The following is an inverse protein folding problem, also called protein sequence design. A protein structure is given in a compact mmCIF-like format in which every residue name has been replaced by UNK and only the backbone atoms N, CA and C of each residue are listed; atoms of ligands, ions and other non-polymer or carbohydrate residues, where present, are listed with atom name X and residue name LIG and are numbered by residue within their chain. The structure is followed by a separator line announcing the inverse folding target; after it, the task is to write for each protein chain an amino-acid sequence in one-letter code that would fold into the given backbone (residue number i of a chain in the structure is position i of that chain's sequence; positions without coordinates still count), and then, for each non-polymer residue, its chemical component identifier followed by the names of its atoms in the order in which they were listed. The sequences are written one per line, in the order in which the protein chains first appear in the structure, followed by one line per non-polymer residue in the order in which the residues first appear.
data_IF_250768247619
#
_entry.id   IF_250768247619
#
_cell.length_a   1.000
_cell.length_b   1.000
_cell.length_c   1.000
_cell.angle_alpha   90.00
_cell.angle_beta   90.00
_cell.angle_gamma   90.00
#
_symmetry.space_group_name_H-M   'P 1'
#
loop_
_entity.id
_entity.type
_entity.pdbx_description
1 polymer ?
#
# COMPACT_ATOMS: atom_id res chain seq x y z
N UNK A 1 -0.98 -32.22 -23.81
CA UNK A 1 0.11 -32.47 -22.98
C UNK A 1 0.53 -30.80 -22.06
N UNK A 2 0.00 -30.73 -21.05
CA UNK A 2 0.24 -29.99 -19.92
C UNK A 2 1.32 -30.22 -19.30
N UNK A 3 2.26 -29.50 -19.77
CA UNK A 3 3.91 -29.65 -18.94
C UNK A 3 3.75 -28.99 -17.76
N UNK A 4 3.89 -30.15 -16.68
CA UNK A 4 4.06 -29.79 -15.25
C UNK A 4 5.44 -28.94 -15.16
N UNK A 5 5.38 -28.28 -15.30
CA UNK A 5 6.65 -26.85 -14.56
C UNK A 5 6.52 -26.94 -13.13
N UNK A 6 7.52 -28.14 -12.68
CA UNK A 6 8.21 -28.14 -11.41
C UNK A 6 8.38 -26.72 -10.76
N UNK A 7 7.56 -26.44 -10.31
CA UNK A 7 7.75 -25.08 -8.81
C UNK A 7 8.81 -25.24 -7.85
N UNK A 8 10.36 -24.80 -7.85
CA UNK A 8 11.16 -24.89 -6.89
C UNK A 8 10.67 -24.13 -5.72
N UNK A 9 10.04 -24.87 -4.45
CA UNK A 9 9.07 -24.26 -3.79
C UNK A 9 10.28 -24.59 -2.60
N UNK A 10 10.60 -23.02 -2.24
CA UNK A 10 11.43 -22.74 -0.97
C UNK A 10 10.41 -22.97 0.61
N UNK A 11 10.90 -22.65 1.53
CA UNK A 11 10.25 -22.75 2.57
C UNK A 11 9.66 -21.19 3.19
N UNK A 12 8.19 -21.34 3.85
CA UNK A 12 7.71 -19.67 4.10
C UNK A 12 9.21 -19.32 4.74
N UNK A 13 9.16 -17.33 4.52
CA UNK A 13 10.13 -16.95 4.86
C UNK A 13 11.59 -16.48 3.90
N UNK A 14 11.63 -17.28 2.53
CA UNK A 14 12.45 -17.58 1.68
C UNK A 14 11.87 -17.28 0.09
N UNK A 15 12.76 -16.60 -0.57
CA UNK A 15 12.17 -16.87 -2.10
C UNK A 15 13.08 -17.72 -2.81
N UNK A 16 13.09 -18.33 -4.61
CA UNK A 16 14.01 -18.86 -5.06
C UNK A 16 14.71 -17.72 -6.04
N UNK A 17 15.84 -17.62 -5.84
CA UNK A 17 16.49 -16.20 -6.58
C UNK A 17 17.00 -16.86 -8.19
N UNK A 18 16.33 -18.15 -8.64
CA UNK A 18 16.88 -18.78 -9.70
C UNK A 18 17.94 -20.14 -9.38
N UNK A 19 18.77 -19.92 -8.47
CA UNK A 19 19.78 -20.63 -7.94
C UNK A 19 19.60 -21.45 -6.99
N UNK A 20 19.54 -20.50 -5.68
CA UNK A 20 19.15 -21.05 -4.24
C UNK A 20 18.06 -20.58 -3.16
N UNK A 21 17.19 -20.84 -2.35
CA UNK A 21 16.19 -19.92 -1.40
C UNK A 21 17.17 -19.06 -0.57
N UNK A 22 16.92 -17.59 -1.04
CA UNK A 22 17.39 -16.48 -0.03
C UNK A 22 16.36 -16.39 0.86
N UNK A 23 16.65 -15.69 1.84
CA UNK A 23 15.66 -14.84 2.63
C UNK A 23 14.99 -13.81 2.42
N UNK A 24 13.91 -13.58 2.68
CA UNK A 24 12.97 -12.19 2.66
C UNK A 24 13.40 -11.29 3.53
N UNK A 25 12.84 -10.16 2.83
CA UNK A 25 13.20 -8.91 3.69
C UNK A 25 12.31 -8.70 5.25
N UNK A 26 12.56 -8.91 6.50
CA UNK A 26 12.56 -8.84 8.00
C UNK A 26 11.36 -8.95 7.51
N UNK A 27 10.37 -8.21 7.26
CA UNK A 27 8.83 -7.39 7.09
C UNK A 27 7.66 -8.39 6.93
N UNK A 28 8.24 -9.03 5.59
CA UNK A 28 7.65 -10.30 5.14
C UNK A 28 7.90 -11.26 5.34
N UNK A 29 6.61 -12.13 5.74
CA UNK A 29 6.07 -13.60 6.37
C UNK A 29 6.19 -14.77 5.03
N UNK A 30 6.22 -14.19 3.41
CA UNK A 30 5.83 -14.90 2.25
C UNK A 30 6.83 -13.31 0.87
N UNK A 31 7.31 -13.72 0.14
CA UNK A 31 7.61 -12.74 -0.49
C UNK A 31 8.12 -13.32 -2.02
N UNK A 32 8.00 -12.87 -2.49
CA UNK A 32 8.45 -12.98 -4.61
C UNK A 32 9.92 -12.50 -4.81
N UNK A 33 10.81 -12.15 -4.11
CA UNK A 33 12.55 -11.06 -4.14
C UNK A 33 13.06 -10.83 -2.57
N UNK A 34 14.24 -10.98 -2.62
CA UNK A 34 14.54 -10.09 -1.48
C UNK A 34 14.45 -8.71 -0.92
N UNK A 35 14.21 -7.57 -1.92
CA UNK A 35 13.56 -6.57 -2.06
C UNK A 35 12.67 -6.34 -0.90
N UNK A 36 12.48 -4.85 -0.27
CA UNK A 36 11.63 -4.64 0.48
C UNK A 36 10.00 -4.48 0.20
N UNK A 37 9.98 -4.13 -1.49
CA UNK A 37 8.54 -4.18 -2.00
C UNK A 37 8.45 -5.23 -2.62
N UNK A 38 9.06 -6.97 -2.53
CA UNK A 38 8.36 -7.91 -3.05
C UNK A 38 7.65 -8.94 -2.13
N UNK A 39 7.44 -8.34 -1.10
CA UNK A 39 6.14 -8.53 -0.03
C UNK A 39 4.96 -9.74 -0.69
N UNK A 40 5.24 -10.73 -0.61
CA UNK A 40 3.23 -11.22 -0.54
C UNK A 40 2.55 -11.68 0.71
N UNK A 41 3.06 -11.69 1.91
CA UNK A 41 2.29 -11.66 3.13
C UNK A 41 3.50 -11.16 4.12
N UNK A 42 2.64 -10.22 4.99
CA UNK A 42 3.39 -9.68 6.04
C UNK A 42 3.62 -10.64 7.26
N UNK A 43 4.64 -10.14 8.24
CA UNK A 43 4.98 -10.81 9.07
C UNK A 43 3.39 -10.25 10.27
N UNK A 44 3.18 -10.55 11.36
CA UNK A 44 2.76 -9.94 12.28
C UNK A 44 3.17 -8.30 12.96
N UNK A 45 1.60 -7.53 12.77
CA UNK A 45 1.67 -6.39 12.93
C UNK A 45 2.11 -5.16 12.21
N UNK A 46 2.53 -5.98 10.84
CA UNK A 46 2.74 -5.24 9.93
C UNK A 46 1.32 -4.86 9.11
N UNK A 47 1.55 -3.85 8.04
CA UNK A 47 0.19 -3.84 7.19
C UNK A 47 0.88 -3.60 5.88
N UNK A 48 0.38 -4.58 4.78
CA UNK A 48 0.48 -4.52 3.75
C UNK A 48 -0.03 -3.45 2.39
N UNK A 49 1.29 -2.18 2.39
CA UNK A 49 1.15 -1.34 1.44
C UNK A 49 2.14 -1.66 -0.15
N UNK A 50 1.04 -1.87 -1.20
CA UNK A 50 1.52 -2.07 -2.54
C UNK A 50 3.36 -2.95 -2.61
N UNK A 51 2.52 -4.10 -1.92
CA UNK A 51 4.21 -4.90 -2.01
C UNK A 51 5.02 -4.82 -0.99
N UNK A 52 4.92 -3.80 -0.09
CA UNK A 52 5.77 -3.47 1.10
C UNK A 52 5.36 -3.64 2.79
N UNK A 53 5.59 -4.34 3.53
CA UNK A 53 5.11 -4.36 5.03
C UNK A 53 6.01 -3.07 5.63
N UNK A 54 4.85 -2.48 5.91
CA UNK A 54 5.30 -1.37 7.21
C UNK A 54 4.18 -1.08 8.56
N UNK A 55 4.81 -0.33 9.41
CA UNK A 55 4.02 -0.50 10.72
C UNK A 55 2.90 0.75 10.44
N UNK A 56 2.96 1.26 9.79
CA UNK A 56 2.04 2.33 9.35
C UNK A 56 1.85 2.90 7.85
N UNK A 57 0.61 3.36 7.68
CA UNK A 57 0.20 3.22 6.16
C UNK A 57 1.13 4.94 5.85
N UNK A 58 1.66 4.54 5.06
CA UNK A 58 2.66 6.32 4.24
C UNK A 58 1.65 6.77 4.08
N UNK A 59 1.79 8.57 3.89
CA UNK A 59 0.96 9.78 3.18
C UNK A 59 0.05 9.06 1.74
N UNK A 60 -1.26 9.49 1.99
CA UNK A 60 -1.91 9.49 0.56
C UNK A 60 -2.18 7.51 0.92
N UNK A 61 -2.27 6.91 1.73
CA UNK A 61 -2.38 5.37 2.58
C UNK A 61 -3.74 5.87 3.96
N UNK A 62 -4.74 4.91 3.33
CA UNK A 62 -5.67 4.59 4.65
C UNK A 62 -5.31 3.32 4.87
N UNK A 63 -5.11 3.08 6.09
CA UNK A 63 -5.83 1.48 6.72
C UNK A 63 -7.38 1.37 6.28
N UNK A 64 -7.29 0.00 5.59
CA UNK A 64 -8.22 -0.88 5.37
C UNK A 64 -8.71 -1.39 6.44
N UNK A 65 -9.62 -1.32 7.13
CA UNK A 65 -10.43 -1.88 7.83
C UNK A 65 -11.55 -3.01 7.26
N UNK A 66 -11.68 -3.40 6.18
CA UNK A 66 -12.43 -4.36 5.67
C UNK A 66 -11.56 -5.58 6.08
N UNK A 67 -12.85 -6.95 6.52
CA UNK A 67 -12.51 -7.86 6.66
C UNK A 67 -12.15 -8.85 5.80
N UNK A 68 -12.37 -8.64 4.24
CA UNK A 68 -12.54 -9.12 3.12
C UNK A 68 -10.98 -9.40 2.70
N UNK A 69 -10.20 -9.09 2.83
CA UNK A 69 -8.26 -8.89 2.31
C UNK A 69 -7.76 -10.23 3.45
N UNK A 70 -8.13 -11.13 4.34
CA UNK A 70 -7.94 -11.52 5.92
C UNK A 70 -6.29 -10.90 6.52
N UNK A 71 -5.85 -9.85 5.88
CA UNK A 71 -4.78 -9.11 6.68
C UNK A 71 -4.85 -8.07 6.36
N UNK A 72 -4.64 -6.98 7.41
CA UNK A 72 -4.68 -5.51 7.50
C UNK A 72 -4.06 -4.86 6.35
N UNK A 73 -4.40 -4.04 5.67
CA UNK A 73 -3.87 -3.26 4.74
C UNK A 73 -4.03 -1.91 4.00
N UNK A 74 -2.86 -1.21 3.70
CA UNK A 74 -3.35 0.34 3.79
C UNK A 74 -3.70 0.31 1.52
N UNK A 75 -4.98 1.59 1.38
CA UNK A 75 -5.24 1.03 0.15
C UNK A 75 -4.59 2.54 0.15
N UNK A 76 -4.79 3.08 -1.58
CA UNK A 76 -4.65 4.31 -1.73
C UNK A 76 -5.60 5.42 -1.79
N UNK A 77 -5.32 6.64 -1.54
CA UNK A 77 -6.47 7.39 -1.19
C UNK A 77 -6.85 7.73 -2.81
N UNK A 78 -8.13 8.64 -3.09
CA UNK A 78 -8.50 8.39 -3.91
C UNK A 78 -7.76 10.04 -4.22
N UNK A 79 -7.34 9.86 -5.90
CA UNK A 79 -6.98 10.58 -6.75
C UNK A 79 -6.43 12.85 -6.41
N UNK A 80 -7.81 12.53 -5.92
CA UNK A 80 -7.99 14.13 -5.98
C UNK A 80 -7.70 14.77 -4.54
N UNK A 81 -7.28 13.85 -3.22
CA UNK A 81 -6.59 13.99 -2.27
C UNK A 81 -5.09 13.55 -2.23
N UNK A 82 -3.87 14.28 -1.10
CA UNK A 82 -3.01 14.00 -0.77
C UNK A 82 -2.67 13.07 0.18
N UNK A 83 -4.05 13.20 1.07
CA UNK A 83 -3.91 12.42 2.54
C UNK A 83 -5.66 11.97 2.51
N UNK A 84 -5.98 10.88 3.14
CA UNK A 84 -7.75 10.59 2.97
C UNK A 84 -7.57 9.58 4.75
N UNK A 85 -8.75 9.39 5.33
CA UNK A 85 -9.34 8.87 6.14
C UNK A 85 -9.91 7.23 5.81
N UNK A 86 -10.38 7.10 4.52
CA UNK A 86 -11.16 6.18 3.95
C UNK A 86 -11.23 6.79 2.58
N UNK A 87 -11.79 5.32 2.01
CA UNK A 87 -12.13 5.21 0.73
C UNK A 87 -13.04 6.60 0.14
N UNK A 88 -12.59 6.44 -1.30
CA UNK A 88 -13.49 7.93 -2.01
C UNK A 88 -12.86 9.43 -1.65
N UNK A 89 -13.43 10.29 -2.55
CA UNK A 89 -13.22 11.42 -2.53
C UNK A 89 -14.35 12.63 -1.52
N UNK A 90 -14.33 11.68 -0.58
CA UNK A 90 -15.56 12.42 0.16
C UNK A 90 -14.50 12.06 1.56
N UNK A 91 -13.37 11.17 1.70
CA UNK A 91 -12.95 10.78 3.31
C UNK A 91 -11.39 11.89 3.26
N UNK A 92 -10.95 12.57 1.96
CA UNK A 92 -10.00 14.06 1.95
C UNK A 92 -9.85 14.21 3.42
N UNK A 93 -8.48 14.39 3.89
CA UNK A 93 -7.50 14.80 5.11
C UNK A 93 -6.62 15.77 5.03
N UNK A 94 -5.73 15.95 3.75
CA UNK A 94 -5.00 16.68 3.02
C UNK A 94 -5.52 17.06 1.50
N UNK A 95 -5.50 17.83 1.28
CA UNK A 95 -5.92 18.39 -0.23
C UNK A 95 -4.39 18.60 -0.97
N UNK A 96 -4.43 18.76 -2.32
CA UNK A 96 -3.24 19.09 -2.94
C UNK A 96 -3.35 20.71 -3.39
N UNK A 97 -2.06 21.17 -3.22
CA UNK A 97 -1.88 22.73 -3.80
C UNK A 97 -2.92 23.35 -4.75
N UNK A 98 -3.43 24.67 -3.85
CA UNK A 98 -4.49 25.13 -5.00
C UNK A 98 -5.99 24.54 -4.70
N UNK A 99 -6.30 23.39 -4.05
CA UNK A 99 -7.34 23.01 -3.23
C UNK A 99 -7.51 23.45 -1.57
N UNK A 100 -9.16 23.55 -1.60
CA UNK A 100 -9.30 23.37 0.04
C UNK A 100 -10.43 22.31 0.35
N UNK A 101 -9.68 21.97 1.35
CA UNK A 101 -10.83 20.85 1.94
C UNK A 101 -11.95 21.23 2.28
N UNK A 102 -13.45 21.00 1.71
CA UNK A 102 -14.17 20.91 2.41
C UNK A 102 -15.23 20.02 2.56
N UNK A 103 -15.62 19.82 4.09
CA UNK A 103 -16.47 18.62 4.49
C UNK A 103 -16.35 16.90 3.70
N UNK A 104 -14.78 17.05 3.72
CA UNK A 104 -14.10 15.54 3.78
C UNK A 104 -13.69 15.65 1.98
N UNK A 105 -14.15 16.88 0.89
CA UNK A 105 -14.12 16.63 -0.58
C UNK A 105 -13.10 18.27 -0.49
N UNK A 106 -11.80 17.26 -1.71
CA UNK A 106 -10.96 18.84 -1.83
C UNK A 106 -11.85 19.37 -3.13
N UNK A 107 -12.09 20.96 -2.91
CA UNK A 107 -12.23 21.76 -3.61
C UNK A 107 -11.62 22.69 -4.79
N UNK A 108 -11.75 23.16 -5.29
CA UNK A 108 -10.92 24.20 -5.91
C UNK A 108 -10.83 25.12 -5.43
N UNK A 109 -10.03 26.15 -4.90
CA UNK A 109 -10.14 27.42 -4.16
C UNK A 109 -9.95 28.16 -5.19
N UNK A 110 -11.24 29.07 -5.37
CA UNK A 110 -11.78 30.18 -5.84
C UNK A 110 -11.15 31.39 -5.29
N UNK A 111 -9.67 31.22 -4.69
CA UNK A 111 -9.39 32.54 -4.09
C UNK A 111 -8.03 33.00 -5.40
N UNK A 112 -9.01 33.84 -6.15
CA UNK A 112 -8.04 34.84 -7.02
C UNK A 112 -7.29 35.50 -5.65
N UNK A 113 -5.90 35.44 -5.91
CA UNK A 113 -4.78 35.99 -4.94
C UNK A 113 -4.91 37.77 -6.00
N UNK A 114 -6.17 38.40 -6.18
CA UNK A 114 -5.40 39.59 -6.52
C UNK A 114 -4.42 40.25 -5.25
N UNK A 115 -3.71 40.29 -6.08
CA UNK A 115 -2.74 41.39 -5.00
C UNK A 115 -2.79 42.95 -4.86
N UNK A 116 -2.87 43.65 -4.07
CA UNK A 116 -3.02 44.84 -3.93
C UNK A 116 -1.88 45.14 -2.93
#
# INVERSE_FOLDING_TARGET
MHGTKCAIRCEDGKYHNGRECEPCHRSCATCAGGGVDACINCTQGYLMEDGRCVQSCSTGYYLDHSPESGYKSCKRCDASCLDCSGQGDRNCTICPSGYNLDSGVCVVGTVCKDGE
#
